data_IF_871190179644
#
_entry.id   IF_871190179644
#
_cell.length_a   1.000
_cell.length_b   1.000
_cell.length_c   1.000
_cell.angle_alpha   90.00
_cell.angle_beta   90.00
_cell.angle_gamma   90.00
#
_symmetry.space_group_name_H-M   'P 1'
#
loop_
_entity.id
_entity.type
_entity.pdbx_description
1 polymer ?
#
# COMPACT_ATOMS: atom_id res chain seq x y z
N UNK A 1 0.92 4.46 7.66
CA UNK A 1 1.60 4.54 8.98
C UNK A 1 2.66 5.43 8.78
N UNK A 2 3.14 6.09 9.69
CA UNK A 2 4.94 6.79 9.53
C UNK A 2 5.84 6.22 10.50
N UNK A 3 6.45 5.77 10.08
CA UNK A 3 7.88 5.41 11.34
C UNK A 3 8.55 7.01 11.52
N UNK A 4 8.70 6.97 12.72
CA UNK A 4 9.11 8.66 13.13
C UNK A 4 10.20 8.40 14.21
N UNK A 5 11.26 9.28 14.48
CA UNK A 5 12.41 9.01 15.56
C UNK A 5 12.30 10.48 16.11
N UNK A 6 11.84 10.20 17.43
CA UNK A 6 11.67 11.25 18.69
C UNK A 6 12.76 12.45 18.82
N UNK A 7 12.76 13.31 18.87
CA UNK A 7 13.71 13.83 18.88
C UNK A 7 13.97 14.58 20.46
N UNK A 8 12.21 14.63 21.13
CA UNK A 8 12.35 15.14 22.24
C UNK A 8 11.22 14.46 23.08
N UNK A 9 11.89 14.24 24.46
CA UNK A 9 10.81 13.36 25.32
C UNK A 9 9.57 13.68 25.30
N UNK A 10 8.43 12.53 24.62
CA UNK A 10 7.18 12.37 24.28
C UNK A 10 6.54 11.60 24.95
N UNK A 11 4.81 11.94 25.61
CA UNK A 11 4.15 10.88 26.30
C UNK A 11 3.25 11.10 25.12
N UNK A 12 2.67 9.72 24.20
CA UNK A 12 1.66 9.70 23.60
C UNK A 12 0.83 8.35 24.37
N UNK A 13 -0.58 8.51 24.05
CA UNK A 13 -1.27 7.65 24.11
C UNK A 13 -2.09 6.84 23.54
N UNK A 14 -1.45 5.51 23.07
CA UNK A 14 -2.01 4.43 22.39
C UNK A 14 -2.95 3.42 23.48
N UNK A 15 -4.04 3.43 22.45
CA UNK A 15 -5.17 2.19 23.06
C UNK A 15 -5.58 2.89 24.98
N UNK A 16 -5.72 4.08 25.08
CA UNK A 16 -5.76 4.42 26.41
C UNK A 16 -4.70 4.21 27.12
N UNK A 17 -3.61 3.60 26.51
CA UNK A 17 -2.35 3.58 27.89
C UNK A 17 -1.63 4.31 27.34
N UNK A 18 -0.75 5.40 28.23
CA UNK A 18 0.09 6.36 28.62
C UNK A 18 1.36 5.66 27.92
N UNK A 19 1.94 5.85 27.21
CA UNK A 19 3.26 5.07 26.82
C UNK A 19 4.32 6.57 26.24
N UNK A 20 5.39 6.30 27.41
CA UNK A 20 6.36 7.37 27.39
C UNK A 20 7.58 7.31 26.56
N UNK A 21 8.18 7.47 25.78
CA UNK A 21 9.27 7.51 24.55
C UNK A 21 10.34 8.86 24.57
N UNK A 22 11.43 8.12 24.78
CA UNK A 22 12.61 8.99 25.05
C UNK A 22 13.14 9.92 23.97
N UNK A 23 13.91 10.80 23.78
CA UNK A 23 14.71 11.30 22.53
C UNK A 23 15.60 10.37 22.10
N UNK A 24 15.30 10.13 21.06
CA UNK A 24 15.75 8.80 19.83
C UNK A 24 15.41 7.52 19.58
N UNK A 25 14.66 7.73 20.46
CA UNK A 25 13.25 6.07 20.10
C UNK A 25 12.62 5.93 18.52
N UNK A 26 12.70 5.31 18.21
CA UNK A 26 11.92 4.96 16.94
C UNK A 26 10.11 4.57 17.44
N UNK A 27 9.45 5.55 16.83
CA UNK A 27 7.91 5.29 17.07
C UNK A 27 7.11 5.29 16.04
N UNK A 28 6.20 4.53 15.34
CA UNK A 28 5.34 4.32 14.97
C UNK A 28 3.78 5.34 14.65
N UNK A 29 3.62 6.31 13.86
CA UNK A 29 2.71 6.85 14.37
C UNK A 29 1.50 7.34 12.96
N UNK A 30 0.08 7.64 13.16
CA UNK A 30 -0.97 7.80 12.00
C UNK A 30 -0.05 8.68 11.77
N UNK A 31 -0.40 9.38 10.02
CA UNK A 31 0.44 10.37 9.43
C UNK A 31 0.00 11.97 10.12
N UNK A 32 -1.57 11.62 10.41
CA UNK A 32 -2.14 12.75 10.95
C UNK A 32 -1.25 13.62 12.13
N UNK A 33 -1.37 12.35 13.26
CA UNK A 33 -0.40 12.26 14.63
C UNK A 33 0.52 12.99 14.27
N UNK A 34 1.91 12.32 13.20
CA UNK A 34 3.05 12.86 13.08
C UNK A 34 3.33 14.27 12.37
N UNK A 35 2.39 14.56 11.71
CA UNK A 35 2.59 15.82 11.31
C UNK A 35 2.42 16.78 12.39
N UNK A 36 1.38 16.96 13.41
CA UNK A 36 1.47 17.59 14.41
C UNK A 36 2.70 17.60 15.17
N UNK A 37 2.91 16.31 15.35
CA UNK A 37 4.21 16.21 16.14
C UNK A 37 5.58 16.76 15.35
N UNK A 38 5.67 16.87 14.37
CA UNK A 38 6.46 17.39 13.45
C UNK A 38 6.34 18.54 12.75
N UNK A 39 5.31 19.34 13.23
CA UNK A 39 5.23 21.07 13.50
C UNK A 39 5.91 21.50 14.76
N UNK A 40 5.62 20.62 15.76
CA UNK A 40 6.12 20.90 17.47
C UNK A 40 7.39 21.01 17.58
N UNK A 41 8.15 20.27 16.09
CA UNK A 41 9.44 19.80 16.04
C UNK A 41 9.65 18.93 17.39
N UNK A 42 8.99 18.40 17.40
CA UNK A 42 9.02 17.33 18.42
C UNK A 42 9.66 15.36 18.15
N UNK A 43 9.36 15.29 17.16
CA UNK A 43 9.66 13.93 15.93
C UNK A 43 10.12 13.86 14.79
N UNK A 44 10.52 13.62 14.35
CA UNK A 44 10.82 13.07 12.74
C UNK A 44 10.80 12.50 11.69
N UNK A 45 10.06 12.62 10.49
CA UNK A 45 9.87 11.17 9.98
C UNK A 45 10.65 10.50 9.24
N UNK A 46 10.85 9.28 9.51
CA UNK A 46 12.24 8.70 9.07
C UNK A 46 11.50 7.81 7.83
N UNK A 47 10.51 6.95 8.01
CA UNK A 47 9.92 6.52 7.00
C UNK A 47 8.42 6.35 6.73
N UNK A 48 8.05 5.93 5.51
CA UNK A 48 6.45 6.31 5.29
C UNK A 48 5.71 4.52 5.26
N UNK A 49 5.54 4.05 6.21
CA UNK A 49 4.71 3.08 5.70
C UNK A 49 3.60 2.58 5.26
N UNK A 50 3.63 2.98 3.98
CA UNK A 50 2.49 2.87 3.17
C UNK A 50 1.85 1.77 3.15
N UNK A 51 0.38 2.32 4.49
CA UNK A 51 -0.52 0.49 4.33
C UNK A 51 -0.67 0.17 3.23
N UNK A 52 -0.19 -0.93 2.39
CA UNK A 52 -0.58 -1.49 1.23
C UNK A 52 -1.87 -2.29 2.11
N UNK A 53 -2.52 -2.00 3.20
CA UNK A 53 -3.73 -2.74 3.33
C UNK A 53 -4.89 -2.37 3.18
N UNK A 54 -4.49 -1.79 2.14
CA UNK A 54 -5.96 -2.05 1.30
C UNK A 54 -6.49 -3.26 0.55
N UNK A 55 -6.93 -4.22 1.14
CA UNK A 55 -7.75 -5.13 0.47
C UNK A 55 -9.17 -4.17 -0.51
N UNK A 56 -8.42 -4.00 -1.75
CA UNK A 56 -9.33 -3.37 -2.44
C UNK A 56 -10.31 -4.29 -2.55
N UNK A 57 -10.92 -4.61 -2.56
CA UNK A 57 -12.24 -4.83 -3.73
C UNK A 57 -11.89 -4.53 -5.11
N UNK A 58 -11.08 -5.63 -5.56
CA UNK A 58 -10.45 -5.35 -6.64
C UNK A 58 -12.14 -6.22 -7.71
N UNK A 59 -12.74 -5.27 -8.27
CA UNK A 59 -13.56 -5.75 -9.24
C UNK A 59 -12.57 -6.16 -10.53
N UNK A 60 -12.77 -7.59 -10.60
CA UNK A 60 -12.10 -8.24 -11.46
C UNK A 60 -12.59 -8.29 -13.28
N UNK A 61 -12.00 -7.89 -14.07
CA UNK A 61 -12.74 -7.53 -15.51
C UNK A 61 -12.34 -8.62 -16.07
N UNK A 62 -14.04 -9.49 -16.75
CA UNK A 62 -13.99 -10.19 -17.52
C UNK A 62 -13.19 -10.42 -19.03
N UNK A 63 -12.46 -11.68 -19.23
CA UNK A 63 -11.61 -11.82 -21.09
C UNK A 63 -12.23 -10.75 -21.98
N UNK A 64 -13.25 -10.89 -22.20
CA UNK A 64 -14.03 -10.01 -23.67
C UNK A 64 -13.65 -8.17 -23.11
N UNK A 65 -13.45 -7.74 -21.84
CA UNK A 65 -13.33 -6.55 -21.46
C UNK A 65 -11.85 -6.17 -21.50
N UNK A 66 -10.98 -7.18 -20.94
CA UNK A 66 -9.28 -7.37 -21.27
C UNK A 66 -9.25 -7.26 -22.92
N UNK A 67 -9.32 -8.42 -23.39
CA UNK A 67 -9.33 -8.47 -24.93
C UNK A 67 -9.57 -6.97 -26.22
N UNK A 68 -10.48 -5.99 -25.33
CA UNK A 68 -11.02 -4.67 -26.05
C UNK A 68 -10.01 -3.56 -25.37
N UNK A 69 -9.11 -3.96 -24.27
CA UNK A 69 -8.55 -2.84 -23.52
C UNK A 69 -6.76 -2.89 -24.26
N UNK A 70 -6.30 -1.71 -24.82
CA UNK A 70 -4.71 -1.06 -25.39
C UNK A 70 -3.68 -2.11 -24.10
N UNK A 71 -2.78 -2.68 -24.31
CA UNK A 71 -1.24 -2.74 -23.73
C UNK A 71 -1.03 -1.82 -22.58
N UNK A 72 -1.47 -0.56 -22.17
CA UNK A 72 -0.66 0.15 -21.61
C UNK A 72 -1.93 -0.33 -20.25
N UNK A 73 -3.37 0.33 -20.98
CA UNK A 73 -4.22 -0.37 -19.91
C UNK A 73 -4.41 -1.30 -19.08
N UNK A 74 -4.02 -2.23 -19.29
CA UNK A 74 -3.62 -4.13 -19.07
C UNK A 74 -2.40 -3.82 -18.55
N UNK A 75 -1.24 -3.48 -18.43
CA UNK A 75 -0.29 -3.38 -17.61
C UNK A 75 -0.74 -2.46 -16.60
N UNK A 76 -1.51 -1.26 -16.52
CA UNK A 76 -1.96 -0.52 -15.33
C UNK A 76 -3.15 -1.34 -14.65
N UNK A 77 -4.28 -2.06 -15.26
CA UNK A 77 -4.74 -2.88 -14.32
C UNK A 77 -4.31 -4.13 -13.83
N UNK A 78 -3.09 -4.86 -14.17
CA UNK A 78 -2.04 -5.72 -13.82
C UNK A 78 -1.69 -5.18 -12.54
N UNK A 79 -0.49 -3.90 -12.66
CA UNK A 79 -0.27 -3.19 -11.33
C UNK A 79 -1.18 -3.03 -10.22
N UNK A 80 -2.87 -2.57 -10.74
CA UNK A 80 -3.83 -2.82 -9.94
C UNK A 80 -4.49 -3.31 -8.96
N UNK A 81 -4.58 -4.81 -9.76
CA UNK A 81 -4.92 -5.83 -9.17
C UNK A 81 -3.46 -6.60 -8.03
N UNK A 82 -2.55 -6.26 -8.51
CA UNK A 82 -1.13 -6.89 -7.77
C UNK A 82 -0.53 -7.80 -8.80
N UNK A 83 -0.57 -7.65 -10.00
CA UNK A 83 0.77 -8.46 -11.01
C UNK A 83 1.37 -7.46 -12.02
N UNK A 84 2.73 -7.43 -11.71
CA UNK A 84 3.34 -6.89 -12.16
C UNK A 84 3.60 -7.61 -14.04
N UNK A 85 3.11 -6.79 -14.71
CA UNK A 85 2.84 -7.31 -16.39
C UNK A 85 4.33 -6.53 -17.41
N UNK A 86 5.11 -7.36 -17.93
CA UNK A 86 5.97 -6.07 -18.29
C UNK A 86 5.51 -5.65 -20.08
N UNK A 87 5.67 -4.76 -19.97
CA UNK A 87 5.27 -3.95 -21.49
C UNK A 87 6.32 -4.76 -22.75
N UNK A 88 7.22 -5.49 -22.70
CA UNK A 88 8.00 -6.56 -23.42
C UNK A 88 7.17 -7.52 -23.96
N UNK A 89 6.27 -7.83 -23.16
CA UNK A 89 5.09 -9.10 -23.52
C UNK A 89 4.13 -8.48 -24.26
N UNK A 90 3.38 -9.71 -25.01
CA UNK A 90 2.86 -9.54 -25.84
C UNK A 90 1.37 -9.17 -25.10
N UNK A 91 0.63 -8.59 -26.33
CA UNK A 91 -0.72 -8.21 -25.77
C UNK A 91 -1.94 -9.50 -25.56
N UNK A 92 -1.89 -10.29 -25.85
CA UNK A 92 -2.46 -11.96 -25.73
C UNK A 92 -1.85 -12.10 -24.45
N UNK A 93 -0.69 -12.49 -23.82
CA UNK A 93 0.46 -12.66 -22.79
C UNK A 93 0.00 -11.86 -21.85
N UNK A 94 -0.14 -10.45 -22.08
CA UNK A 94 -0.61 -9.63 -20.77
C UNK A 94 -2.20 -10.19 -20.33
N UNK A 95 -3.02 -10.42 -21.18
CA UNK A 95 -4.02 -10.46 -20.80
C UNK A 95 -4.20 -11.74 -20.73
N UNK A 96 -3.59 -12.91 -20.72
CA UNK A 96 -3.51 -14.21 -19.87
C UNK A 96 -3.23 -14.16 -18.85
N UNK A 97 -2.13 -14.09 -18.81
CA UNK A 97 -1.44 -13.78 -17.22
C UNK A 97 -2.31 -12.60 -16.27
N UNK A 98 -3.49 -11.84 -16.29
CA UNK A 98 -4.37 -11.39 -15.65
C UNK A 98 -5.40 -11.72 -15.56
N UNK A 99 -5.19 -12.58 -16.58
CA UNK A 99 -7.12 -13.91 -16.11
C UNK A 99 -6.30 -15.00 -15.39
N UNK A 100 -5.51 -15.48 -15.58
CA UNK A 100 -4.34 -16.50 -15.11
C UNK A 100 -4.52 -15.96 -13.44
N UNK A 101 -3.66 -14.90 -13.09
CA UNK A 101 -3.95 -14.42 -11.81
C UNK A 101 -5.62 -13.89 -10.84
N UNK A 102 -6.14 -13.49 -12.04
CA UNK A 102 -7.56 -13.69 -11.30
C UNK A 102 -8.62 -14.59 -10.54
N UNK A 103 -8.19 -16.03 -11.82
CA UNK A 103 -8.98 -16.79 -11.77
C UNK A 103 -8.41 -17.66 -10.50
N UNK A 104 -6.62 -17.96 -10.34
CA UNK A 104 -6.50 -17.84 -9.14
C UNK A 104 -6.54 -17.16 -7.69
N UNK A 105 -7.06 -16.19 -8.32
CA UNK A 105 -7.58 -15.52 -6.82
C UNK A 105 -8.46 -15.90 -6.59
N UNK A 106 -9.85 -15.76 -7.56
CA UNK A 106 -11.24 -16.74 -7.66
C UNK A 106 -11.23 -18.04 -6.90
N UNK A 107 -10.22 -18.51 -7.69
CA UNK A 107 -10.22 -20.18 -7.13
C UNK A 107 -9.55 -20.64 -5.70
N UNK A 108 -9.24 -19.72 -5.09
CA UNK A 108 -8.59 -19.48 -3.39
C UNK A 108 -9.10 -18.86 -2.40
N UNK A 109 -10.30 -18.90 -3.28
CA UNK A 109 -11.84 -18.25 -1.78
C UNK A 109 -11.48 -18.15 -0.60
N UNK A 110 -10.83 -17.02 -0.01
CA UNK A 110 -10.50 -17.08 1.14
C UNK A 110 -11.27 -15.63 1.41
#
# INVERSE_FOLDING_TARGET
>A
MVKCKVLASITTREEGIRKVYEKGSSIVLDEKEAERLVKEAVIEIVDRLEDDDKVQEVDYLDEKTLKKMNKEELIQYGLKIGIEVSKEMKNPEIVDSILDYIGEKESLGE
#
